data_IF_117161717603
#
_entry.id   IF_117161717603
#
_cell.length_a   1.000
_cell.length_b   1.000
_cell.length_c   1.000
_cell.angle_alpha   90.00
_cell.angle_beta   90.00
_cell.angle_gamma   90.00
#
_symmetry.space_group_name_H-M   'P 1'
#
loop_
_entity.id
_entity.type
_entity.pdbx_description
1 polymer ?
#
# COMPACT_ATOMS: atom_id res chain seq x y z
N UNK A 1 -14.61 40.06 -32.30
CA UNK A 1 -14.74 39.30 -30.91
C UNK A 1 -14.36 38.06 -31.69
N UNK A 2 -13.62 36.91 -31.75
CA UNK A 2 -13.49 35.98 -31.46
C UNK A 2 -13.55 34.74 -30.51
N UNK A 3 -14.68 34.22 -30.24
CA UNK A 3 -15.40 33.16 -29.29
C UNK A 3 -14.18 31.84 -29.35
N UNK A 4 -12.95 32.06 -28.87
CA UNK A 4 -12.81 30.21 -28.67
C UNK A 4 -13.03 29.38 -27.63
N UNK A 5 -14.43 28.62 -28.71
CA UNK A 5 -14.91 27.13 -27.56
C UNK A 5 -13.40 26.38 -27.80
N UNK A 6 -13.33 26.49 -26.04
CA UNK A 6 -12.73 25.45 -25.42
C UNK A 6 -13.13 23.71 -26.39
N UNK A 7 -12.32 23.15 -26.16
CA UNK A 7 -11.89 21.82 -26.35
C UNK A 7 -12.72 21.28 -25.26
N UNK A 8 -13.60 20.02 -25.59
CA UNK A 8 -13.84 19.32 -24.21
C UNK A 8 -12.84 18.52 -23.58
N UNK A 9 -12.52 18.78 -22.03
CA UNK A 9 -11.90 18.21 -21.81
C UNK A 9 -12.18 16.69 -21.31
N UNK A 10 -10.81 16.11 -21.38
CA UNK A 10 -11.39 14.50 -21.38
C UNK A 10 -12.10 14.36 -20.01
N UNK A 11 -12.27 13.01 -20.32
CA UNK A 11 -13.22 12.62 -19.40
C UNK A 11 -12.16 12.21 -18.30
N UNK A 12 -12.14 13.01 -16.94
CA UNK A 12 -11.77 12.74 -15.52
C UNK A 12 -11.34 10.87 -15.43
N UNK A 13 -10.52 10.35 -15.97
CA UNK A 13 -10.66 8.77 -15.85
C UNK A 13 -9.78 8.64 -14.42
N UNK A 14 -10.23 8.70 -13.69
CA UNK A 14 -9.69 8.30 -11.78
C UNK A 14 -9.34 6.82 -12.53
N UNK A 15 -8.42 6.48 -11.63
CA UNK A 15 -7.07 5.78 -11.44
C UNK A 15 -8.13 4.26 -10.65
N UNK A 16 -8.40 3.42 -10.99
CA UNK A 16 -9.31 2.18 -11.08
C UNK A 16 -8.42 2.00 -9.50
N UNK A 17 -9.45 1.51 -8.52
CA UNK A 17 -8.73 1.13 -6.95
C UNK A 17 -7.79 0.16 -7.46
N UNK A 18 -7.84 -0.80 -8.54
CA UNK A 18 -7.14 -2.27 -8.98
C UNK A 18 -5.60 -1.53 -8.87
N UNK A 19 -5.63 -0.06 -9.41
CA UNK A 19 -4.38 0.25 -9.79
C UNK A 19 -3.30 0.75 -8.76
N UNK A 20 -4.57 1.07 -7.52
CA UNK A 20 -3.40 2.14 -6.48
C UNK A 20 -2.62 1.23 -5.67
N UNK A 21 -2.93 -0.08 -5.44
CA UNK A 21 -1.78 -0.94 -4.72
C UNK A 21 0.05 -0.70 -4.97
N UNK A 22 0.61 -0.67 -4.48
CA UNK A 22 2.19 -0.73 -5.17
C UNK A 22 2.73 -1.77 -5.49
N UNK A 23 3.38 -2.15 -6.62
CA UNK A 23 3.78 -3.48 -6.93
C UNK A 23 5.01 -3.39 -7.48
N UNK A 24 5.41 -4.68 -6.64
CA UNK A 24 6.77 -4.79 -6.32
C UNK A 24 7.18 -6.49 -7.23
N UNK A 25 8.44 -6.98 -7.28
CA UNK A 25 8.58 -8.15 -6.98
C UNK A 25 8.95 -9.40 -5.99
N UNK A 26 8.74 -10.59 -5.10
CA UNK A 26 9.67 -10.86 -4.02
C UNK A 26 10.93 -10.36 -3.34
N UNK A 27 11.02 -9.93 -2.59
CA UNK A 27 12.27 -9.30 -1.84
C UNK A 27 12.74 -7.94 -2.35
N UNK A 28 11.75 -7.70 -3.44
CA UNK A 28 12.35 -6.14 -3.68
C UNK A 28 11.60 -5.00 -2.49
N UNK A 29 12.94 -4.18 -2.27
CA UNK A 29 12.45 -3.08 -1.03
C UNK A 29 11.38 -2.07 -1.71
N UNK A 30 10.49 -1.25 -0.90
CA UNK A 30 9.85 -0.54 -1.29
C UNK A 30 10.92 1.21 -0.69
N UNK A 31 10.98 1.52 -1.98
CA UNK A 31 11.73 2.39 -1.52
C UNK A 31 10.95 4.12 -0.85
N UNK A 32 11.73 5.17 -0.78
CA UNK A 32 10.66 6.03 0.13
C UNK A 32 10.17 6.75 -1.16
N UNK A 33 9.72 6.93 -2.64
CA UNK A 33 9.39 7.10 -3.84
C UNK A 33 7.85 5.99 -3.72
N UNK A 34 8.15 4.87 -3.64
CA UNK A 34 6.73 3.88 -3.33
C UNK A 34 5.90 3.89 -2.67
N UNK A 35 6.66 4.22 -1.50
CA UNK A 35 5.48 4.96 -0.22
C UNK A 35 5.10 5.93 0.34
N UNK A 36 5.72 7.27 -0.69
CA UNK A 36 6.12 8.73 -0.62
C UNK A 36 6.42 8.75 1.06
N UNK A 37 7.57 8.58 1.07
CA UNK A 37 8.22 8.88 2.31
C UNK A 37 7.61 9.91 2.74
N UNK A 38 7.97 11.68 2.16
CA UNK A 38 8.08 12.98 2.49
C UNK A 38 6.51 12.99 2.64
N UNK A 39 5.78 12.88 2.30
CA UNK A 39 4.15 12.91 2.15
C UNK A 39 3.96 12.91 3.78
N UNK A 40 4.29 11.22 4.09
CA UNK A 40 3.80 10.39 5.46
C UNK A 40 4.50 11.51 6.35
N UNK A 41 6.24 11.97 6.44
CA UNK A 41 6.85 12.90 7.22
C UNK A 41 6.05 14.07 7.08
N UNK A 42 5.35 14.73 6.59
CA UNK A 42 4.81 15.95 6.65
C UNK A 42 3.47 15.57 7.42
N UNK A 43 2.92 14.76 7.08
CA UNK A 43 1.47 14.33 7.95
C UNK A 43 1.89 14.19 9.30
N UNK A 44 2.49 13.56 9.61
CA UNK A 44 3.18 12.72 10.92
C UNK A 44 4.00 13.71 11.53
N UNK A 45 4.38 14.84 10.88
CA UNK A 45 5.28 15.61 11.98
C UNK A 45 4.67 16.65 12.18
N UNK A 46 3.35 17.04 11.63
CA UNK A 46 2.80 18.70 11.80
C UNK A 46 2.48 18.98 13.31
N UNK A 47 2.78 19.56 14.02
CA UNK A 47 2.84 19.97 15.45
C UNK A 47 1.15 20.43 16.07
N UNK A 48 0.22 20.54 14.82
CA UNK A 48 -1.19 21.34 15.00
C UNK A 48 -2.13 20.23 16.27
N UNK A 49 -2.39 20.53 17.60
CA UNK A 49 -2.89 19.57 18.35
C UNK A 49 -4.33 20.30 18.46
N UNK A 50 -5.24 19.85 17.51
CA UNK A 50 -6.13 20.29 16.75
C UNK A 50 -7.39 19.52 17.32
N UNK A 51 -7.15 18.26 16.91
CA UNK A 51 -7.95 17.05 16.71
C UNK A 51 -8.60 16.58 18.25
N UNK A 52 -9.50 16.56 18.72
CA UNK A 52 -10.48 15.91 19.66
C UNK A 52 -10.15 14.37 20.09
N UNK A 53 -9.17 14.23 21.49
CA UNK A 53 -8.82 13.23 21.74
C UNK A 53 -10.16 12.11 22.21
N UNK A 54 -10.22 11.31 21.50
CA UNK A 54 -11.29 10.33 22.30
C UNK A 54 -10.64 9.29 23.44
N UNK A 55 -9.96 9.41 24.01
CA UNK A 55 -9.40 8.74 24.55
C UNK A 55 -8.77 9.54 25.83
N UNK A 56 -9.11 10.76 26.68
CA UNK A 56 -8.44 11.16 27.70
C UNK A 56 -7.61 10.67 28.34
N UNK A 57 -6.16 10.83 28.83
CA UNK A 57 -5.55 10.14 29.53
C UNK A 57 -5.14 8.54 29.44
N UNK A 58 -5.85 8.10 28.64
CA UNK A 58 -5.59 6.70 28.25
C UNK A 58 -4.50 6.44 27.65
N UNK A 59 -3.72 5.40 27.41
CA UNK A 59 -2.58 5.15 26.62
C UNK A 59 -3.19 5.09 25.15
N UNK A 60 -1.75 5.35 24.20
CA UNK A 60 -0.29 5.85 24.44
C UNK A 60 -0.24 7.07 24.98
N UNK A 61 -1.13 8.14 25.48
CA UNK A 61 -1.34 9.62 25.21
C UNK A 61 -1.26 9.94 26.79
N UNK A 62 -0.37 10.15 27.61
CA UNK A 62 -0.02 10.29 28.90
C UNK A 62 -1.15 11.83 29.23
N UNK A 63 -1.04 12.68 28.16
CA UNK A 63 -1.88 13.82 28.37
C UNK A 63 -2.94 13.55 28.40
N UNK A 64 -3.78 14.33 29.99
CA UNK A 64 -5.41 14.67 29.91
C UNK A 64 -5.60 15.88 28.47
N UNK A 65 -4.96 16.61 27.77
CA UNK A 65 -5.21 17.21 26.55
C UNK A 65 -6.45 16.71 25.93
N UNK A 66 -7.32 17.96 25.99
CA UNK A 66 -8.77 17.10 24.68
C UNK A 66 -8.01 17.62 23.55
N UNK A 67 -7.16 18.01 23.07
CA UNK A 67 -6.56 18.45 21.67
C UNK A 67 -5.44 17.42 21.27
N UNK A 68 -5.47 16.80 20.67
CA UNK A 68 -4.32 15.75 20.17
C UNK A 68 -3.68 16.18 18.74
N UNK A 69 -2.47 16.28 18.16
CA UNK A 69 -2.26 16.21 16.90
C UNK A 69 -2.30 15.12 15.76
N UNK A 70 -2.41 14.77 14.24
CA UNK A 70 -2.72 14.06 13.96
C UNK A 70 -2.08 12.24 13.99
N UNK A 71 -0.68 13.04 14.58
CA UNK A 71 -0.09 11.36 14.69
C UNK A 71 0.13 11.00 15.95
N UNK A 72 -0.78 12.03 16.89
CA UNK A 72 -1.05 11.07 18.19
C UNK A 72 -2.78 10.63 18.13
N UNK A 73 -3.52 10.91 17.62
CA UNK A 73 -4.83 10.35 17.15
C UNK A 73 -4.74 9.37 16.15
N UNK A 74 -3.99 8.71 15.46
CA UNK A 74 -3.60 8.12 14.27
C UNK A 74 -3.36 6.82 15.78
N UNK A 75 -2.33 7.27 16.12
CA UNK A 75 -1.60 6.08 16.88
C UNK A 75 -2.05 5.62 18.12
N UNK A 76 -3.06 6.70 18.71
CA UNK A 76 -3.60 6.18 19.85
C UNK A 76 -4.85 5.35 19.41
N UNK A 77 -5.83 5.55 18.37
CA UNK A 77 -6.06 4.60 17.06
C UNK A 77 -5.86 3.01 16.84
N UNK A 78 -5.01 3.08 16.76
CA UNK A 78 -3.95 1.68 16.34
C UNK A 78 -4.09 1.18 17.94
N UNK A 79 -3.29 1.86 18.55
CA UNK A 79 -2.98 1.14 20.28
C UNK A 79 -4.24 0.78 20.77
N UNK A 80 -5.39 1.83 20.87
CA UNK A 80 -6.31 1.34 21.34
C UNK A 80 -7.27 0.27 20.35
N UNK A 81 -7.10 -0.51 19.23
CA UNK A 81 -7.58 -1.52 18.51
C UNK A 81 -7.92 -3.10 19.28
N UNK A 82 -8.63 -3.10 19.51
CA UNK A 82 -9.57 -4.60 19.75
C UNK A 82 -8.12 -5.81 19.34
N UNK A 83 -7.82 -5.34 17.97
CA UNK A 83 -7.00 -6.52 17.27
C UNK A 83 -5.36 -6.20 17.50
N UNK A 84 -4.76 -4.69 18.30
CA UNK A 84 -3.38 -4.35 18.27
C UNK A 84 -3.16 -5.81 19.88
N UNK A 85 -2.05 -6.17 19.04
CA UNK A 85 -1.82 -7.21 20.61
C UNK A 85 -1.03 -6.66 21.56
N UNK A 86 -1.06 -7.61 22.38
CA UNK A 86 -0.63 -6.64 23.71
C UNK A 86 1.23 -6.53 23.58
N UNK A 87 1.82 -7.55 23.16
CA UNK A 87 3.41 -7.13 22.21
C UNK A 87 3.80 -6.01 21.89
N UNK A 88 2.40 -5.89 20.93
CA UNK A 88 2.71 -4.82 19.58
C UNK A 88 2.38 -3.54 20.72
N UNK A 89 1.40 -3.53 21.39
CA UNK A 89 1.27 -2.17 22.60
C UNK A 89 2.40 -1.97 23.59
N UNK A 90 3.21 -3.14 24.02
CA UNK A 90 4.12 -2.97 24.88
C UNK A 90 4.98 -2.23 24.07
N UNK A 91 5.63 -2.71 22.51
CA UNK A 91 6.14 -1.91 22.01
C UNK A 91 5.86 -0.83 21.91
N UNK A 92 4.65 -0.32 21.15
CA UNK A 92 4.58 0.65 20.97
C UNK A 92 4.87 2.03 22.00
N UNK A 93 4.98 1.58 23.34
CA UNK A 93 5.30 2.32 24.22
C UNK A 93 7.00 2.76 24.60
N UNK A 94 7.24 1.36 24.62
CA UNK A 94 8.62 1.07 24.92
C UNK A 94 9.45 1.85 23.69
N UNK A 95 8.92 2.19 22.54
CA UNK A 95 9.81 2.32 21.19
C UNK A 95 9.06 3.84 20.71
N UNK A 96 8.33 4.84 21.26
CA UNK A 96 7.42 5.44 20.48
C UNK A 96 8.17 6.36 19.11
N UNK A 97 9.20 5.79 18.35
CA UNK A 97 9.63 6.03 17.01
C UNK A 97 9.08 4.61 16.04
N UNK A 98 8.95 3.31 17.00
CA UNK A 98 8.35 2.04 16.05
C UNK A 98 6.60 2.62 16.17
N UNK A 99 6.37 3.35 16.96
CA UNK A 99 4.45 3.58 16.95
C UNK A 99 4.23 4.28 15.33
N UNK A 100 5.38 5.26 15.28
CA UNK A 100 5.50 6.51 13.86
C UNK A 100 5.31 5.47 12.56
N UNK A 101 6.47 4.84 12.68
CA UNK A 101 6.70 4.40 11.74
C UNK A 101 5.43 3.15 11.36
N UNK A 102 5.43 2.51 12.27
CA UNK A 102 4.12 1.39 12.04
C UNK A 102 2.89 2.38 11.55
N UNK A 103 2.52 3.20 12.26
CA UNK A 103 1.24 4.32 11.31
C UNK A 103 1.41 4.40 10.37
N UNK A 104 2.40 5.12 9.82
CA UNK A 104 2.72 5.45 8.23
C UNK A 104 2.85 4.25 7.53
N UNK A 105 2.88 2.75 7.82
CA UNK A 105 2.41 1.81 7.07
C UNK A 105 1.30 1.48 7.12
N UNK A 106 0.61 1.33 8.53
CA UNK A 106 -1.20 1.44 8.68
C UNK A 106 -2.14 2.20 7.90
N UNK A 107 -1.53 3.61 7.74
CA UNK A 107 -1.79 4.63 6.50
C UNK A 107 -2.01 4.33 5.28
N UNK A 108 -0.98 3.77 5.20
CA UNK A 108 -0.62 3.23 3.51
C UNK A 108 -1.70 2.03 3.51
N UNK A 109 -1.54 1.18 4.39
CA UNK A 109 -2.48 0.24 3.81
C UNK A 109 -4.49 0.35 4.21
N UNK A 110 -4.39 1.70 5.12
CA UNK A 110 -5.92 1.90 5.39
C UNK A 110 -6.30 2.69 4.02
N UNK A 111 -5.61 3.78 3.22
CA UNK A 111 -5.85 4.07 1.96
C UNK A 111 -5.65 2.95 0.55
N UNK A 112 -5.09 2.07 1.05
CA UNK A 112 -4.85 0.84 -0.03
C UNK A 112 -3.66 0.61 -0.91
N UNK A 113 -2.30 1.59 -0.90
CA UNK A 113 -1.54 1.28 -1.32
C UNK A 113 -0.35 0.44 -1.07
N UNK A 114 -1.14 -0.30 0.19
CA UNK A 114 -0.03 -1.87 0.73
C UNK A 114 -1.32 -2.87 0.61
N UNK A 115 -1.03 -3.47 0.24
CA UNK A 115 -1.89 -5.09 -0.07
C UNK A 115 -1.74 -5.84 0.88
N UNK A 116 -2.69 -6.72 1.22
CA UNK A 116 -2.75 -7.59 2.59
C UNK A 116 -1.81 -8.80 1.76
N UNK A 117 -1.58 -9.01 0.54
CA UNK A 117 -0.53 -10.54 0.07
C UNK A 117 0.94 -9.82 0.94
N UNK A 118 1.02 -8.44 1.27
CA UNK A 118 2.58 -8.28 1.50
C UNK A 118 2.97 -8.50 3.26
N UNK A 119 4.25 -8.82 3.04
CA UNK A 119 5.06 -9.16 4.74
C UNK A 119 5.86 -8.41 4.76
N UNK A 120 6.38 -7.92 5.87
CA UNK A 120 7.55 -7.27 6.57
C UNK A 120 8.54 -7.87 7.16
N UNK A 121 8.88 -9.17 7.34
CA UNK A 121 9.51 -10.24 7.77
C UNK A 121 10.14 -11.38 6.95
N UNK A 122 11.31 -11.45 7.07
CA UNK A 122 11.76 -11.98 5.56
C UNK A 122 11.09 -13.97 5.98
N UNK A 123 10.88 -14.25 7.38
CA UNK A 123 10.50 -15.81 7.04
C UNK A 123 9.13 -16.49 7.17
N UNK A 124 8.38 -15.60 6.07
CA UNK A 124 7.09 -16.01 5.71
C UNK A 124 7.45 -17.49 4.78
N UNK A 125 6.98 -18.52 5.58
CA UNK A 125 6.93 -19.98 4.54
C UNK A 125 5.82 -19.87 3.48
N UNK A 126 4.58 -18.76 3.78
CA UNK A 126 3.93 -18.94 2.78
C UNK A 126 3.96 -18.69 1.25
N UNK A 127 3.68 -19.35 -0.24
CA UNK A 127 4.01 -18.88 -1.44
C UNK A 127 2.77 -17.88 -2.23
N UNK A 128 1.94 -17.46 -0.79
CA UNK A 128 0.99 -16.34 -1.51
C UNK A 128 1.04 -14.73 -0.78
N UNK A 129 2.06 -15.24 -0.35
CA UNK A 129 2.59 -13.66 0.46
C UNK A 129 4.58 -13.59 -0.19
N UNK A 130 4.56 -12.14 -0.34
CA UNK A 130 5.31 -11.46 -0.96
C UNK A 130 5.60 -10.34 0.32
N UNK A 131 7.45 -10.94 0.51
CA UNK A 131 8.07 -9.96 1.16
C UNK A 131 8.75 -8.83 0.63
N UNK A 132 8.29 -7.90 1.10
CA UNK A 132 8.94 -6.30 0.91
C UNK A 132 9.55 -5.88 2.42
N UNK A 133 11.12 -5.53 2.33
CA UNK A 133 11.35 -4.50 2.95
C UNK A 133 11.28 -2.93 2.64
N UNK A 134 11.15 -2.34 3.64
CA UNK A 134 10.81 -1.15 3.93
C UNK A 134 11.42 -0.34 4.51
N UNK A 135 12.53 0.08 4.31
CA UNK A 135 14.26 0.32 4.50
C UNK A 135 13.63 1.72 5.37
N UNK A 136 12.92 2.65 4.81
CA UNK A 136 12.66 4.04 5.22
C UNK A 136 11.61 3.93 7.10
N UNK A 137 10.66 2.92 6.97
CA UNK A 137 9.50 2.86 7.39
C UNK A 137 10.40 1.24 8.88
N UNK A 138 11.38 0.86 8.51
CA UNK A 138 11.57 0.01 9.53
C UNK A 138 12.96 0.35 10.31
N UNK A 139 12.95 1.55 10.76
CA UNK A 139 14.60 1.93 11.29
C UNK A 139 14.88 1.19 13.02
N UNK A 140 13.58 1.09 13.66
CA UNK A 140 13.97 0.56 15.03
C UNK A 140 13.31 -1.17 14.54
N UNK A 141 13.89 -1.42 15.80
CA UNK A 141 14.06 -3.12 15.99
C UNK A 141 12.43 -3.10 16.32
N UNK A 142 12.13 -3.72 15.19
CA UNK A 142 10.60 -4.41 15.83
C UNK A 142 9.91 -5.06 14.64
N UNK A 143 9.09 -5.88 14.84
CA UNK A 143 8.57 -6.65 13.57
C UNK A 143 7.43 -5.63 13.28
N UNK A 144 7.10 -5.15 12.89
CA UNK A 144 6.02 -4.08 11.91
C UNK A 144 4.78 -4.75 11.64
N UNK A 145 4.61 -5.86 11.78
CA UNK A 145 3.80 -7.20 11.54
C UNK A 145 3.30 -6.87 10.24
N UNK A 146 2.51 -7.68 9.68
CA UNK A 146 2.08 -7.96 8.32
C UNK A 146 1.00 -7.13 7.67
N UNK A 147 0.62 -7.24 6.48
CA UNK A 147 -0.32 -6.10 6.15
C UNK A 147 -1.77 -7.03 6.31
N UNK A 148 -2.01 -8.38 6.18
CA UNK A 148 -3.25 -8.45 7.33
C UNK A 148 -3.56 -8.33 8.76
N UNK A 149 -2.83 -8.47 9.44
CA UNK A 149 -2.39 -8.11 10.79
C UNK A 149 -3.00 -6.40 10.85
N UNK A 150 -2.19 -5.74 10.51
CA UNK A 150 -2.64 -4.16 10.20
C UNK A 150 -3.82 -4.02 9.73
N UNK A 151 -4.39 -4.90 8.56
CA UNK A 151 -5.94 -4.41 8.21
C UNK A 151 -6.58 -4.95 9.40
N UNK A 152 -6.47 -5.79 9.95
CA UNK A 152 -7.01 -6.35 11.15
C UNK A 152 -7.55 -5.30 12.37
N UNK A 153 -6.37 -4.69 12.43
CA UNK A 153 -6.21 -3.65 13.67
C UNK A 153 -6.85 -2.50 13.51
N UNK A 154 -6.86 -2.02 11.65
CA UNK A 154 -7.81 -1.24 11.51
C UNK A 154 -8.92 -1.17 11.76
N UNK A 155 -9.57 -2.46 10.77
CA UNK A 155 -11.06 -2.60 11.26
C UNK A 155 -11.28 -2.55 12.65
N UNK A 156 -10.59 -2.83 13.35
CA UNK A 156 -11.31 -3.14 15.32
C UNK A 156 -10.67 -1.59 15.60
N UNK A 157 -10.19 -0.89 14.73
CA UNK A 157 -9.66 0.38 15.45
C UNK A 157 -11.44 1.51 15.48
N UNK A 158 -12.19 1.24 16.90
CA UNK A 158 -13.43 1.74 16.75
C UNK A 158 -13.58 2.74 18.02
N UNK A 159 -14.26 3.82 18.08
CA UNK A 159 -14.82 4.12 18.73
C UNK A 159 -15.68 3.46 19.97
N UNK A 160 -16.26 4.13 21.78
CA UNK A 160 -17.00 3.13 22.13
C UNK A 160 -18.24 3.10 21.82
N UNK A 161 -18.89 4.53 21.15
CA UNK A 161 -19.90 4.51 20.61
C UNK A 161 -20.32 3.59 19.07
N UNK A 162 -19.08 3.30 18.71
CA UNK A 162 -18.76 2.00 17.43
C UNK A 162 -18.84 0.96 17.28
N UNK A 163 -18.50 0.89 18.75
CA UNK A 163 -18.65 -1.03 19.20
C UNK A 163 -20.15 -1.85 18.97
N UNK A 164 -20.96 -1.06 19.66
CA UNK A 164 -22.34 -1.38 19.37
C UNK A 164 -23.24 -0.36 18.34
N UNK A 165 -23.02 0.33 17.31
CA UNK A 165 -23.68 0.95 16.44
C UNK A 165 -22.63 0.51 15.25
N UNK A 166 -22.93 0.49 13.91
CA UNK A 166 -21.81 0.44 12.60
C UNK A 166 -21.02 1.71 12.88
N UNK A 167 -19.53 1.45 12.60
CA UNK A 167 -19.40 3.12 12.43
C UNK A 167 -20.03 3.42 10.55
N UNK A 168 -19.86 4.59 10.32
CA UNK A 168 -20.72 5.49 9.13
C UNK A 168 -19.44 5.18 8.53
N UNK A 169 -20.73 5.24 7.13
CA UNK A 169 -20.18 4.42 6.08
C UNK A 169 -19.96 5.42 4.74
N UNK A 170 -20.40 6.30 5.09
CA UNK A 170 -20.58 7.60 3.81
C UNK A 170 -19.96 8.77 4.36
N UNK A 171 -19.27 9.85 3.90
CA UNK A 171 -19.00 11.09 4.01
C UNK A 171 -20.62 12.08 4.49
N UNK A 172 -21.53 11.91 4.48
CA UNK A 172 -22.65 12.51 4.76
C UNK A 172 -23.49 12.01 5.85
N UNK A 173 -23.20 10.62 6.06
CA UNK A 173 -23.13 10.02 7.65
C UNK A 173 -22.27 10.97 8.77
N UNK A 174 -20.94 11.06 8.18
CA UNK A 174 -19.77 11.56 9.24
C UNK A 174 -20.69 12.97 9.46
N UNK A 175 -20.68 13.66 8.34
CA UNK A 175 -21.67 15.23 9.07
C UNK A 175 -22.37 15.14 9.70
N UNK A 176 -23.61 14.15 9.42
CA UNK A 176 -24.80 14.18 10.15
C UNK A 176 -24.60 13.50 12.07
N UNK A 177 -23.63 13.18 11.96
CA UNK A 177 -22.84 12.65 13.28
C UNK A 177 -22.72 13.76 14.04
N UNK A 178 -21.53 14.62 13.42
CA UNK A 178 -20.89 16.00 13.21
C UNK A 178 -21.85 16.70 13.96
N UNK A 179 -23.02 17.19 13.39
CA UNK A 179 -23.57 18.30 13.49
C UNK A 179 -25.04 17.87 14.87
N UNK A 180 -24.84 16.50 15.20
CA UNK A 180 -25.51 16.04 15.72
C UNK A 180 -24.77 16.04 17.17
N UNK A 181 -24.11 16.64 17.21
CA UNK A 181 -22.97 16.99 18.50
C UNK A 181 -21.88 16.04 18.92
N UNK A 182 -21.66 14.92 18.07
CA UNK A 182 -20.87 13.74 18.06
C UNK A 182 -18.89 14.39 17.59
N UNK A 183 -18.02 14.11 18.95
CA UNK A 183 -17.11 14.63 18.78
C UNK A 183 -16.01 13.94 19.82
N UNK A 184 -14.97 13.37 18.41
CA UNK A 184 -15.10 12.47 16.97
C UNK A 184 -16.67 11.90 16.19
N UNK A 185 -17.24 12.67 15.22
CA UNK A 185 -18.17 11.63 14.68
C UNK A 185 -17.87 10.12 14.43
N UNK A 186 -16.64 10.03 14.12
CA UNK A 186 -15.88 8.28 13.72
C UNK A 186 -14.79 8.01 14.22
N UNK A 187 -13.99 7.29 14.25
CA UNK A 187 -12.50 7.57 14.39
C UNK A 187 -11.84 8.19 13.04
N UNK A 188 -10.28 8.60 13.43
CA UNK A 188 -9.82 8.39 11.65
C UNK A 188 -9.11 7.72 11.26
N UNK A 189 -9.46 6.57 11.47
CA UNK A 189 -9.44 5.14 11.00
C UNK A 189 -10.38 5.00 9.85
N UNK A 190 -11.59 5.20 10.41
CA UNK A 190 -12.92 4.75 9.19
C UNK A 190 -12.70 6.09 8.93
N UNK A 191 -12.56 7.48 8.85
CA UNK A 191 -12.82 8.52 8.28
C UNK A 191 -11.48 8.16 6.69
N UNK A 192 -10.55 7.99 7.27
CA UNK A 192 -9.65 7.75 5.86
C UNK A 192 -10.01 6.68 4.91
N UNK A 193 -10.60 5.72 5.78
CA UNK A 193 -11.40 4.57 5.30
C UNK A 193 -12.83 5.34 4.04
N UNK A 194 -13.37 5.79 4.43
CA UNK A 194 -14.65 6.22 4.01
C UNK A 194 -14.53 7.36 2.64
N UNK A 195 -13.29 8.47 3.03
CA UNK A 195 -12.75 9.35 2.04
C UNK A 195 -12.12 8.33 1.10
N UNK A 196 -11.47 7.73 1.25
CA UNK A 196 -10.56 6.44 0.38
C UNK A 196 -11.92 5.99 -0.70
N UNK A 197 -12.80 5.39 -0.07
CA UNK A 197 -13.81 4.57 -0.93
C UNK A 197 -14.90 5.30 -1.86
N UNK A 198 -14.84 6.67 -1.27
CA UNK A 198 -15.87 7.96 -1.77
C UNK A 198 -14.96 9.06 -2.42
N UNK A 199 -13.67 8.78 -2.93
CA UNK A 199 -12.58 9.69 -3.68
C UNK A 199 -13.07 10.22 -5.04
N UNK A 200 -13.96 9.38 -5.88
CA UNK A 200 -14.66 9.66 -6.86
C UNK A 200 -15.87 10.59 -6.46
N UNK A 201 -16.49 10.75 -5.74
CA UNK A 201 -17.77 11.49 -5.44
C UNK A 201 -17.19 12.70 -4.66
N UNK A 202 -16.26 12.69 -4.44
CA UNK A 202 -15.55 13.94 -3.34
C UNK A 202 -14.64 14.77 -4.08
N UNK A 203 -14.38 14.21 -5.37
CA UNK A 203 -13.28 15.06 -6.49
C UNK A 203 -14.21 16.17 -6.94
N UNK A 204 -15.24 16.30 -7.43
CA UNK A 204 -16.15 17.73 -7.53
C UNK A 204 -16.48 18.26 -5.96
N UNK A 205 -16.87 17.99 -4.93
CA UNK A 205 -17.30 18.52 -3.93
C UNK A 205 -15.56 19.26 -3.05
N UNK A 206 -14.66 18.70 -2.62
CA UNK A 206 -13.31 19.47 -2.57
C UNK A 206 -12.17 20.02 -3.69
N UNK A 207 -12.37 19.40 -4.40
CA UNK A 207 -11.38 19.61 -5.83
C UNK A 207 -12.23 19.93 -7.02
N UNK A 208 -11.56 20.17 -8.25
CA UNK A 208 -11.76 21.16 -9.43
C UNK A 208 -12.52 19.34 -10.23
N UNK A 209 -12.59 18.33 -9.01
CA UNK A 209 -12.98 17.29 -10.36
C UNK A 209 -11.74 16.43 -11.48
N UNK A 210 -10.42 16.96 -11.45
CA UNK A 210 -9.18 16.82 -12.02
C UNK A 210 -8.46 15.70 -10.92
N UNK A 211 -8.61 15.95 -9.77
CA UNK A 211 -7.75 15.22 -8.61
C UNK A 211 -9.30 14.73 -7.53
N UNK A 212 -8.84 13.38 -6.89
CA UNK A 212 -9.57 13.59 -5.90
C UNK A 212 -8.91 12.96 -4.55
N UNK A 213 -8.97 12.46 -3.58
CA UNK A 213 -8.28 12.33 -2.37
C UNK A 213 -7.21 11.10 -2.36
N UNK A 214 -7.28 10.25 -3.26
CA UNK A 214 -6.63 9.25 -3.43
C UNK A 214 -5.31 9.86 -3.82
N UNK A 215 -5.17 10.90 -4.80
CA UNK A 215 -4.21 11.16 -5.90
C UNK A 215 -3.06 12.12 -4.94
N UNK A 216 -3.55 12.40 -3.87
CA UNK A 216 -2.68 12.52 -2.56
C UNK A 216 -1.62 11.72 -2.14
N UNK A 217 -1.45 10.06 -2.08
CA UNK A 217 -0.94 9.23 -2.31
C UNK A 217 -0.41 8.31 -3.30
N UNK A 218 -0.41 9.15 -4.61
CA UNK A 218 0.59 8.62 -5.63
C UNK A 218 1.33 9.58 -6.45
N UNK A 219 2.27 8.65 -7.00
CA UNK A 219 3.86 8.99 -7.01
C UNK A 219 3.78 10.29 -8.68
N UNK A 220 2.86 9.67 -9.57
CA UNK A 220 3.09 10.20 -10.83
C UNK A 220 2.11 11.30 -11.13
N UNK A 221 1.21 11.99 -9.62
CA UNK A 221 0.94 13.12 -10.00
C UNK A 221 1.45 14.57 -9.95
N UNK A 222 3.06 14.49 -9.78
CA UNK A 222 4.00 15.37 -9.50
C UNK A 222 3.34 16.50 -8.41
N UNK A 223 2.74 16.15 -7.35
CA UNK A 223 2.12 17.32 -6.22
C UNK A 223 3.32 17.03 -5.21
N UNK A 224 3.30 18.55 -4.87
CA UNK A 224 4.15 19.06 -3.30
C UNK A 224 4.06 18.23 -2.22
N UNK A 225 4.93 17.17 -1.37
CA UNK A 225 4.13 16.36 -0.44
C UNK A 225 3.84 17.32 0.96
N UNK A 226 4.27 18.66 1.18
CA UNK A 226 4.00 19.54 1.65
C UNK A 226 2.45 19.89 1.78
N UNK A 227 2.10 20.44 0.23
CA UNK A 227 0.70 20.58 0.08
C UNK A 227 -0.46 19.79 -0.04
N UNK A 228 -0.21 18.01 0.16
CA UNK A 228 -0.37 17.10 0.12
C UNK A 228 -1.10 16.70 1.36
N UNK A 229 -0.34 16.51 2.06
CA UNK A 229 -0.08 16.79 3.82
C UNK A 229 -1.05 17.89 4.19
N UNK A 230 -1.06 18.99 3.82
CA UNK A 230 -2.28 19.89 4.38
C UNK A 230 -3.20 19.68 3.64
N UNK A 231 -4.05 19.33 2.35
CA UNK A 231 -4.85 18.96 1.97
C UNK A 231 -5.23 17.70 2.67
N UNK A 232 -4.70 16.63 3.29
CA UNK A 232 -5.17 15.34 4.11
C UNK A 232 -5.16 15.73 5.24
N UNK A 233 -4.85 16.95 5.90
CA UNK A 233 -5.14 17.08 7.38
C UNK A 233 -6.55 18.18 7.66
N UNK A 234 -6.33 18.95 6.46
CA UNK A 234 -7.72 19.98 6.33
C UNK A 234 -8.69 18.57 6.07
N UNK A 235 -8.98 18.10 5.19
CA UNK A 235 -9.58 16.86 5.15
C UNK A 235 -10.51 16.51 6.51
N UNK A 236 -9.24 15.63 7.03
CA UNK A 236 -9.39 15.20 8.27
C UNK A 236 -10.26 16.15 9.20
N UNK A 237 -9.62 17.44 9.24
CA UNK A 237 -10.10 18.59 10.43
C UNK A 237 -11.78 18.69 9.85
N UNK A 238 -12.12 19.12 8.83
CA UNK A 238 -13.45 19.43 7.63
C UNK A 238 -14.09 18.22 8.22
N UNK A 239 -14.30 17.07 8.05
CA UNK A 239 -15.29 15.99 9.05
C UNK A 239 -14.89 15.53 10.19
N UNK A 240 -13.84 16.13 10.83
CA UNK A 240 -14.08 14.86 11.87
C UNK A 240 -14.23 15.97 13.08
N UNK A 241 -14.10 17.74 13.05
CA UNK A 241 -13.77 18.66 13.80
C UNK A 241 -14.97 19.73 13.04
N UNK A 242 -15.65 20.56 14.38
CA UNK A 242 -16.65 21.62 14.00
C UNK A 242 -15.82 22.84 13.18
N UNK A 243 -16.76 23.38 12.48
CA UNK A 243 -16.56 24.83 11.73
C UNK A 243 -17.13 25.79 12.25
N UNK A 244 -17.73 25.26 13.24
CA UNK A 244 -19.03 26.79 13.22
C UNK A 244 -18.58 28.28 14.39
N UNK A 245 -17.35 27.47 14.94
CA UNK A 245 -16.23 28.60 16.26
C UNK A 245 -15.07 29.06 15.13
N UNK A 246 -14.36 28.21 14.65
CA UNK A 246 -12.90 28.62 14.34
C UNK A 246 -12.61 28.01 12.74
N UNK A 247 -11.94 28.67 11.74
CA UNK A 247 -11.28 28.25 11.01
C UNK A 247 -10.76 27.09 11.06
N UNK A 248 -10.51 26.38 9.49
CA UNK A 248 -9.67 25.12 9.97
C UNK A 248 -8.71 25.46 9.94
N UNK A 249 -7.70 25.15 10.48
CA UNK A 249 -6.12 25.68 11.24
C UNK A 249 -5.42 24.95 9.64
N UNK A 250 -5.81 24.39 8.95
CA UNK A 250 -4.89 23.97 7.75
C UNK A 250 -5.79 24.72 6.26
N UNK A 251 -6.31 25.96 6.61
CA UNK A 251 -6.92 26.44 5.05
C UNK A 251 -5.48 27.24 5.00
N UNK A 252 -5.18 27.44 3.91
CA UNK A 252 -4.96 28.55 2.45
C UNK A 252 -5.40 29.66 2.45
N UNK A 253 -5.38 30.51 1.43
CA UNK A 253 -6.36 31.68 1.17
C UNK A 253 -6.77 30.99 -0.04
N UNK A 254 -6.51 29.77 -0.80
CA UNK A 254 -7.83 29.55 -1.51
C UNK A 254 -8.67 28.99 -0.77
N UNK A 255 -8.87 28.15 0.14
CA UNK A 255 -9.70 27.59 1.07
C UNK A 255 -10.70 28.31 1.70
N UNK A 256 -9.91 29.15 2.11
CA UNK A 256 -10.66 30.40 2.80
C UNK A 256 -11.74 31.45 2.01
N UNK A 257 -11.08 31.63 0.91
CA UNK A 257 -11.83 32.34 -0.49
C UNK A 257 -13.03 31.30 -0.78
N UNK A 258 -12.95 29.96 -1.36
CA UNK A 258 -14.06 29.08 -1.86
C UNK A 258 -14.40 27.73 -0.50
N UNK A 259 -15.04 27.89 0.42
CA UNK A 259 -15.96 27.11 1.21
C UNK A 259 -16.08 25.85 0.78
N UNK A 260 -15.70 24.81 1.17
CA UNK A 260 -15.37 23.56 1.22
C UNK A 260 -14.74 23.27 0.00
N UNK A 261 -13.69 23.84 -0.44
CA UNK A 261 -12.64 23.45 -1.01
C UNK A 261 -11.49 23.29 -0.40
N UNK A 262 -10.61 22.58 -0.79
CA UNK A 262 -9.48 22.21 -0.36
C UNK A 262 -8.23 23.05 -0.31
N UNK A 263 -7.33 23.02 0.40
CA UNK A 263 -5.99 23.82 0.36
C UNK A 263 -5.45 23.87 -1.47
N UNK A 264 -5.01 24.69 -1.84
CA UNK A 264 -4.28 24.34 -3.45
C UNK A 264 -3.08 23.53 -3.40
N UNK A 265 -3.33 22.51 -4.34
CA UNK A 265 -2.04 21.53 -4.52
C UNK A 265 -1.32 21.83 -5.55
N UNK A 266 -0.19 21.95 -5.51
CA UNK A 266 0.76 22.83 -6.25
C UNK A 266 1.83 21.53 -6.83
N UNK A 267 1.67 21.89 -8.36
CA UNK A 267 2.98 21.00 -9.09
C UNK A 267 4.58 21.36 -8.66
N UNK A 268 4.93 20.41 -8.59
CA UNK A 268 6.71 20.33 -8.12
C UNK A 268 7.50 20.39 -9.36
N UNK A 269 8.41 21.49 -9.43
CA UNK A 269 9.69 21.75 -10.43
C UNK A 269 10.15 20.18 -10.36
N UNK A 270 11.26 20.24 -11.89
CA UNK A 270 11.95 19.40 -11.87
C UNK A 270 13.06 19.32 -11.03
N UNK A 271 13.73 20.43 -10.17
CA UNK A 271 14.62 20.32 -9.16
C UNK A 271 14.16 19.83 -7.71
N UNK A 272 13.00 20.07 -7.68
CA UNK A 272 11.61 19.12 -6.29
C UNK A 272 11.59 17.92 -6.20
N UNK A 273 11.23 17.65 -7.34
CA UNK A 273 11.20 16.02 -8.11
C UNK A 273 12.53 15.40 -7.96
N UNK A 274 13.59 15.98 -7.65
CA UNK A 274 14.98 15.07 -7.50
C UNK A 274 15.30 14.94 -6.01
N UNK A 275 14.59 15.97 -5.29
CA UNK A 275 15.03 15.79 -3.85
C UNK A 275 13.79 15.03 -3.16
N UNK A 276 12.76 15.21 -3.75
CA UNK A 276 11.70 14.59 -2.83
C UNK A 276 11.57 12.66 -3.28
N UNK A 277 11.45 12.39 -1.58
CA UNK A 277 11.98 10.74 -1.75
C UNK A 277 12.59 9.87 -1.89
N UNK A 278 14.02 10.63 -2.00
CA UNK A 278 15.70 9.95 -1.95
C UNK A 278 15.60 9.23 -0.49
N UNK A 279 16.00 7.48 -1.26
CA UNK A 279 16.43 7.20 -0.36
C UNK A 279 17.69 7.20 -0.32
N UNK A 280 18.27 6.81 1.50
CA UNK A 280 19.83 7.29 2.25
C UNK A 280 20.39 6.04 1.36
N UNK A 281 21.69 6.79 2.13
CA UNK A 281 22.84 4.86 1.33
C UNK A 281 22.90 4.14 2.44
N UNK A 282 21.78 4.54 3.56
CA UNK A 282 21.76 3.07 4.56
C UNK A 282 20.89 2.41 4.32
N UNK A 283 19.98 3.31 3.85
CA UNK A 283 18.65 2.70 3.43
C UNK A 283 18.75 1.58 2.33
N UNK A 284 19.22 2.27 1.37
CA UNK A 284 19.54 0.95 0.22
C UNK A 284 20.17 -0.09 0.70
N UNK A 285 21.60 0.38 1.46
CA UNK A 285 22.29 -0.91 2.04
C UNK A 285 21.29 -2.01 2.92
N UNK A 286 20.71 -1.72 3.55
CA UNK A 286 19.91 -2.01 4.63
C UNK A 286 19.17 -2.89 3.86
N UNK A 287 18.04 -2.48 2.55
CA UNK A 287 17.24 -2.86 1.61
C UNK A 287 17.80 -4.24 1.14
N UNK A 288 18.86 -4.00 0.33
CA UNK A 288 19.88 -4.73 -0.11
C UNK A 288 19.73 -6.12 0.57
N UNK A 289 20.26 -5.74 2.14
CA UNK A 289 20.86 -6.95 2.63
C UNK A 289 19.76 -8.06 2.91
N UNK A 290 18.53 -7.38 3.39
CA UNK A 290 16.96 -7.85 3.57
C UNK A 290 16.81 -8.46 2.49
N UNK A 291 16.54 -8.25 1.24
CA UNK A 291 16.57 -9.01 0.18
C UNK A 291 17.25 -10.06 -0.13
N UNK A 292 18.77 -10.12 0.36
CA UNK A 292 19.36 -10.86 0.05
C UNK A 292 19.51 -12.43 1.48
N UNK A 293 18.56 -11.71 2.50
CA UNK A 293 18.56 -12.36 3.50
C UNK A 293 17.35 -13.04 3.51
N UNK A 294 16.01 -12.99 2.72
CA UNK A 294 14.89 -13.59 2.01
C UNK A 294 15.44 -14.64 0.76
N UNK A 295 16.43 -13.70 0.02
CA UNK A 295 16.72 -15.08 -0.91
C UNK A 295 17.61 -16.17 -0.01
N UNK A 296 18.37 -16.19 0.55
CA UNK A 296 19.13 -17.16 1.12
C UNK A 296 17.92 -18.08 2.30
N UNK A 297 17.06 -17.44 2.86
CA UNK A 297 15.81 -18.47 3.17
C UNK A 297 15.18 -19.29 2.50
N UNK A 298 14.43 -18.74 1.32
CA UNK A 298 13.91 -19.01 0.32
C UNK A 298 14.39 -20.14 -0.16
N UNK A 299 16.00 -20.05 -0.83
CA UNK A 299 17.19 -21.10 -0.79
C UNK A 299 16.67 -22.39 -0.13
N UNK A 300 17.18 -22.13 1.05
CA UNK A 300 17.25 -23.35 2.53
C UNK A 300 15.52 -24.15 2.51
N UNK A 301 14.75 -23.18 2.35
CA UNK A 301 13.42 -23.79 2.26
C UNK A 301 13.28 -24.70 0.93
N UNK A 302 13.72 -24.16 -0.38
CA UNK A 302 13.84 -25.36 -1.52
C UNK A 302 14.53 -26.20 -1.32
N UNK A 303 15.54 -26.19 -0.76
CA UNK A 303 16.59 -27.23 -0.71
C UNK A 303 16.42 -28.35 0.20
N UNK A 304 15.86 -27.59 1.40
CA UNK A 304 14.84 -28.76 2.16
C UNK A 304 13.70 -29.59 1.73
N UNK A 305 12.81 -28.81 0.99
CA UNK A 305 11.89 -29.76 0.00
C UNK A 305 12.26 -30.68 -0.56
N UNK A 306 13.46 -30.36 -1.38
CA UNK A 306 14.04 -31.68 -2.38
C UNK A 306 14.59 -32.77 -1.61
N UNK A 307 15.37 -32.58 -0.21
CA UNK A 307 15.77 -33.54 0.48
C UNK A 307 14.65 -34.22 0.75
N UNK A 308 13.44 -33.55 1.50
CA UNK A 308 11.79 -34.82 1.57
C UNK A 308 12.04 -35.38 0.77
N UNK A 309 11.63 -35.02 -0.50
CA UNK A 309 11.14 -35.98 -1.66
C UNK A 309 12.17 -36.85 -2.29
N UNK A 310 13.49 -36.99 -1.59
CA UNK A 310 14.19 -38.23 -2.10
C UNK A 310 13.43 -39.06 -1.35
N UNK A 311 13.36 -40.39 -1.91
CA UNK A 311 12.42 -41.90 -1.28
C UNK A 311 14.05 -42.04 -0.30
N UNK A 312 13.49 -42.32 0.80
CA UNK A 312 14.53 -43.37 1.61
C UNK A 312 15.07 -44.75 1.23
N UNK A 313 15.42 -44.90 0.57
CA UNK A 313 16.39 -45.66 0.06
C UNK A 313 16.77 -46.85 1.15
N UNK A 314 15.88 -47.93 1.62
CA UNK A 314 16.66 -49.21 2.39
C UNK A 314 17.88 -49.49 3.09
N UNK A 315 17.50 -49.58 4.58
CA UNK A 315 18.10 -50.36 5.66
C UNK A 315 18.86 -51.62 4.95
N UNK A 316 19.75 -52.10 4.11
CA UNK A 316 20.11 -52.83 3.73
C UNK A 316 20.37 -54.09 4.74
N UNK A 317 19.27 -55.00 5.23
CA UNK A 317 19.22 -56.27 5.41
C UNK A 317 20.32 -57.16 5.30
N UNK A 318 21.72 -56.82 5.49
CA UNK A 318 22.83 -57.93 5.26
C UNK A 318 22.19 -59.42 5.78
N UNK A 319 22.21 -60.12 5.22
CA UNK A 319 22.82 -61.58 5.72
C UNK A 319 22.47 -62.79 4.86
N UNK A 320 23.25 -63.37 4.21
CA UNK A 320 23.78 -64.74 3.72
C UNK A 320 22.69 -65.34 2.16
N UNK A 321 23.50 -66.35 1.89
CA UNK A 321 23.95 -66.76 0.69
C UNK A 321 23.17 -68.32 0.51
N UNK A 322 23.17 -68.85 -0.75
CA UNK A 322 22.24 -68.78 -2.02
C UNK A 322 21.63 -70.49 -1.76
N UNK A 323 20.97 -70.70 -2.74
CA UNK A 323 21.32 -71.68 -4.06
C UNK A 323 19.39 -72.57 -4.78
N UNK A 324 19.92 -72.14 -5.88
CA UNK A 324 19.39 -73.15 -7.19
C UNK A 324 17.87 -72.87 -7.09
N UNK A 325 17.72 -73.21 -8.67
CA UNK A 325 16.77 -73.80 -9.45
C UNK A 325 15.31 -73.19 -9.94
N UNK A 326 15.49 -73.18 -11.44
CA UNK A 326 14.42 -73.54 -12.41
C UNK A 326 12.99 -72.96 -12.23
N UNK A 327 12.54 -72.12 -13.46
CA UNK A 327 11.67 -72.41 -14.13
C UNK A 327 10.48 -71.60 -14.21
N UNK A 328 9.85 -70.63 -14.71
CA UNK A 328 9.10 -70.89 -15.82
C UNK A 328 8.82 -69.45 -16.33
N UNK A 329 8.63 -69.47 -17.70
CA UNK A 329 7.82 -68.38 -18.60
C UNK A 329 6.43 -67.90 -17.82
N UNK A 330 6.45 -66.13 -17.98
CA UNK A 330 5.43 -65.82 -19.16
C UNK A 330 5.45 -64.47 -19.28
N UNK A 331 5.18 -63.63 -20.45
CA UNK A 331 5.65 -62.63 -21.42
C UNK A 331 3.54 -61.99 -21.07
N UNK A 332 3.68 -60.51 -21.48
CA UNK A 332 3.14 -59.87 -21.59
C UNK A 332 3.45 -58.61 -21.70
N UNK A 333 4.11 -57.17 -22.09
CA UNK A 333 3.36 -56.26 -23.35
C UNK A 333 2.33 -55.37 -22.76
N UNK A 334 2.98 -53.91 -23.41
CA UNK A 334 2.52 -52.83 -23.80
C UNK A 334 1.57 -52.45 -22.47
N UNK A 335 1.35 -50.79 -22.32
CA UNK A 335 1.51 -50.01 -23.18
C UNK A 335 1.51 -48.47 -22.64
N UNK A 336 1.86 -47.22 -23.17
CA UNK A 336 2.68 -46.16 -22.47
C UNK A 336 1.24 -45.12 -22.08
N UNK A 337 1.39 -44.06 -20.92
CA UNK A 337 0.63 -43.01 -20.98
C UNK A 337 1.60 -42.19 -19.83
N UNK A 338 2.43 -41.39 -20.87
CA UNK A 338 2.23 -39.61 -20.99
C UNK A 338 2.16 -38.91 -19.62
N UNK A 339 3.36 -38.50 -19.97
CA UNK A 339 3.88 -36.75 -19.03
C UNK A 339 3.07 -35.97 -18.51
N UNK A 340 1.94 -35.48 -17.52
CA UNK A 340 1.65 -34.46 -17.27
C UNK A 340 2.95 -33.79 -16.76
N UNK A 341 3.42 -32.86 -17.48
CA UNK A 341 4.20 -31.72 -16.75
C UNK A 341 3.13 -30.79 -15.91
N UNK A 342 3.86 -31.10 -14.44
CA UNK A 342 3.06 -30.11 -13.59
C UNK A 342 3.55 -28.73 -13.24
N UNK A 343 3.39 -28.07 -14.48
CA UNK A 343 3.92 -26.46 -14.57
C UNK A 343 3.45 -25.88 -13.21
N UNK A 344 3.62 -26.04 -12.20
CA UNK A 344 3.63 -25.72 -10.71
C UNK A 344 4.85 -24.36 -11.05
N UNK A 345 4.11 -23.24 -10.98
CA UNK A 345 4.85 -22.27 -11.08
C UNK A 345 6.40 -21.45 -10.50
N UNK A 346 7.55 -21.74 -11.78
CA UNK A 346 8.81 -21.66 -11.13
C UNK A 346 9.08 -20.37 -10.01
N UNK A 347 9.19 -20.59 -9.27
CA UNK A 347 9.77 -19.80 -8.36
C UNK A 347 11.27 -18.87 -8.75
N UNK A 348 10.73 -17.80 -8.76
CA UNK A 348 11.61 -16.65 -9.89
C UNK A 348 12.42 -16.07 -8.63
N UNK A 349 14.28 -16.46 -8.65
CA UNK A 349 14.71 -15.90 -7.57
C UNK A 349 14.98 -14.43 -7.64
N UNK A 350 14.77 -13.47 -7.11
CA UNK A 350 14.64 -11.79 -7.34
C UNK A 350 16.84 -11.53 -7.44
N UNK A 351 16.57 -11.42 -8.65
CA UNK A 351 18.48 -10.30 -8.71
C UNK A 351 18.50 -8.82 -8.57
N UNK A 352 19.08 -8.72 -7.34
CA UNK A 352 18.88 -7.14 -7.45
C UNK A 352 19.50 -6.40 -8.89
N UNK A 353 19.03 -6.09 -9.52
CA UNK A 353 19.80 -5.04 -10.49
C UNK A 353 20.66 -3.93 -10.17
N UNK A 354 22.36 -4.48 -10.65
CA UNK A 354 22.82 -2.51 -10.33
C UNK A 354 23.01 -1.95 -11.38
N UNK A 355 22.11 -1.06 -10.97
CA UNK A 355 21.83 -0.33 -12.31
C UNK A 355 23.03 0.75 -12.05
N UNK A 356 24.12 0.40 -12.82
CA UNK A 356 25.62 2.25 -13.26
C UNK A 356 24.75 3.27 -13.61
N UNK A 357 25.08 4.30 -12.53
CA UNK A 357 24.72 5.74 -12.72
C UNK A 357 24.99 6.08 -14.17
N UNK A 358 24.43 5.81 -15.26
CA UNK A 358 25.19 6.32 -16.48
C UNK A 358 24.47 8.05 -16.55
N UNK A 359 25.11 8.98 -16.56
CA UNK A 359 24.95 9.86 -16.75
C UNK A 359 25.23 9.98 -18.43
N UNK A 360 24.23 10.15 -18.94
CA UNK A 360 24.70 10.26 -20.75
C UNK A 360 24.51 11.07 -21.83
N UNK A 361 25.41 11.57 -21.61
CA UNK A 361 25.74 12.49 -22.94
C UNK A 361 24.97 12.41 -24.14
N UNK A 362 24.01 13.81 -24.50
CA UNK A 362 23.08 13.98 -25.29
C UNK A 362 23.73 14.37 -27.07
N UNK A 363 25.04 13.67 -27.46
CA UNK A 363 25.45 14.20 -28.67
C UNK A 363 25.70 12.86 -29.60
N UNK A 364 25.12 12.09 -29.83
CA UNK A 364 25.85 10.98 -30.75
C UNK A 364 24.23 10.66 -31.96
N UNK A 365 24.09 11.97 -33.04
CA UNK A 365 23.04 11.92 -33.90
C UNK A 365 23.56 11.07 -35.32
N UNK A 366 23.05 10.30 -35.67
CA UNK A 366 22.79 9.54 -37.10
C UNK A 366 23.46 8.28 -37.51
N UNK A 367 22.61 7.72 -37.92
CA UNK A 367 22.57 6.89 -39.52
C UNK A 367 21.35 6.02 -39.55
N UNK A 368 20.64 5.95 -40.94
CA UNK A 368 19.46 5.72 -40.92
C UNK A 368 19.45 4.13 -41.97
N UNK A 369 18.56 3.52 -41.81
CA UNK A 369 18.33 1.93 -42.86
C UNK A 369 17.39 2.04 -43.38
N UNK A 370 16.84 2.23 -44.72
CA UNK A 370 15.87 1.62 -45.37
C UNK A 370 15.12 0.99 -45.17
N UNK A 371 13.39 1.33 -45.48
CA UNK A 371 12.86 0.17 -46.53
C UNK A 371 12.43 -1.55 -46.35
N UNK A 372 11.35 -1.50 -45.87
CA UNK A 372 10.04 -2.21 -46.84
C UNK A 372 8.81 -2.14 -46.25
N UNK A 373 7.79 -1.36 -46.81
CA UNK A 373 6.44 -1.24 -46.91
C UNK A 373 5.77 -2.50 -47.30
N UNK A 374 4.68 -3.15 -46.56
CA UNK A 374 3.73 -4.00 -46.48
C UNK A 374 2.12 -3.50 -46.37
N UNK A 375 1.37 -2.75 -47.43
CA UNK A 375 0.35 -2.56 -46.27
C UNK A 375 -0.88 -3.74 -46.62
N UNK A 376 -1.97 -3.70 -45.84
CA UNK A 376 -2.77 -4.49 -45.90
C UNK A 376 -3.97 -3.63 -45.17
N UNK A 377 -4.99 -3.23 -46.33
CA UNK A 377 -6.24 -2.53 -45.73
C UNK A 377 -7.48 -3.58 -45.76
N UNK A 378 -8.35 -3.65 -44.61
CA UNK A 378 -9.90 -3.86 -45.08
C UNK A 378 -10.79 -3.55 -43.97
N UNK A 379 -11.36 -2.53 -43.64
CA UNK A 379 -13.04 -2.32 -43.29
C UNK A 379 -13.46 -3.27 -42.09
N UNK A 380 -14.15 -2.31 -41.46
CA UNK A 380 -15.41 -2.25 -40.92
C UNK A 380 -16.61 -3.19 -40.52
N UNK A 381 -16.59 -2.97 -39.28
CA UNK A 381 -18.31 -3.75 -38.71
C UNK A 381 -18.68 -3.30 -37.55
N UNK A 382 -19.67 -2.69 -37.98
CA UNK A 382 -20.62 -2.12 -36.59
C UNK A 382 -21.88 -3.12 -35.60
N UNK A 383 -21.14 -2.22 -34.61
CA UNK A 383 -22.20 -2.22 -33.20
C UNK A 383 -22.94 -3.54 -32.66
N UNK A 384 -24.00 -4.01 -31.63
CA UNK A 384 -24.21 -2.34 -30.47
C UNK A 384 -23.80 -3.43 -29.01
N UNK A 385 -24.01 -2.54 -27.93
CA UNK A 385 -23.63 -2.47 -26.64
C UNK A 385 -24.99 -4.04 -26.20
N UNK A 386 -24.53 -4.23 -25.07
CA UNK A 386 -25.23 -5.30 -24.12
C UNK A 386 -24.15 -4.89 -22.72
N UNK A 387 -24.58 -4.57 -21.38
CA UNK A 387 -24.73 -4.33 -20.27
C UNK A 387 -25.33 -5.70 -20.26
N UNK A 388 -24.95 -6.63 -18.69
CA UNK A 388 -24.96 -6.47 -17.51
C UNK A 388 -24.32 -8.18 -16.76
N UNK A 389 -24.08 -7.68 -15.57
CA UNK A 389 -24.12 -8.53 -14.73
C UNK A 389 -22.52 -9.63 -14.80
N UNK A 390 -21.93 -8.70 -13.49
CA UNK A 390 -21.65 -10.29 -12.44
C UNK A 390 -20.76 -9.26 -11.27
N UNK A 391 -21.64 -9.23 -10.34
CA UNK A 391 -21.74 -8.45 -9.25
C UNK A 391 -20.83 -10.06 -8.12
N UNK A 392 -19.62 -9.42 -6.98
CA UNK A 392 -19.78 -9.71 -5.35
C UNK A 392 -18.50 -11.24 -6.08
N UNK A 393 -17.42 -10.85 -5.80
CA UNK A 393 -16.54 -11.50 -4.53
C UNK A 393 -15.03 -10.95 -4.67
N UNK A 394 -14.95 -10.39 -3.15
CA UNK A 394 -13.09 -10.11 -2.68
C UNK A 394 -13.29 -8.24 -2.40
#
# INVERSE_FOLDING_TARGET
MATWAGDPSPPVAYLSRKALPIKRHDAEPLTREDVQFDLLQHIFSDKNAVFTNPNPGGNPLPSKSSKVTFAELYVSALYNSSKCSKVLREKMLDTPAFSIELAKISLLTNVGRINTTMAFFPEMKTALRTYHPVPSLQKTDGNAQDAPRIKNCLKAALLPSEVKTAPPSSPDEILDRRKAGQRPPTTIVNLIFVLANHAAPLASVHFDGALNFLDLFLPHKGLVSADRARTFLWLAYHYLEDNDSEANPFDDDYSRRFPGKAPLLNQMSSQQMRTENVDTAEEIAWGKKMSSTRNAFLQKLVNSMEEDKKPKATTAIRQFIPVSANSLRRTRQSGPSQDASNDEGAFMYYVPQDHPNTSGDPNRAKRPKNGSANSFDATVGTTPDNAAAFENLF
#
